data_IF_962892374840
#
_entry.id   IF_962892374840
#
_cell.length_a   1.000
_cell.length_b   1.000
_cell.length_c   1.000
_cell.angle_alpha   90.00
_cell.angle_beta   90.00
_cell.angle_gamma   90.00
#
_symmetry.space_group_name_H-M   'P 1'
#
loop_
_entity.id
_entity.type
_entity.pdbx_description
1 polymer ?
#
# COMPACT_ATOMS: atom_id res chain seq x y z
N UNK A 1 -35.78 -51.17 -20.29
CA UNK A 1 -36.72 -50.43 -19.50
C UNK A 1 -36.29 -50.18 -18.69
N UNK A 2 -36.64 -48.66 -18.42
CA UNK A 2 -37.02 -47.30 -19.57
C UNK A 2 -36.10 -45.72 -18.75
N UNK A 3 -35.02 -45.57 -19.23
CA UNK A 3 -34.76 -44.18 -19.28
C UNK A 3 -35.91 -43.36 -18.98
N UNK A 4 -35.62 -42.30 -17.94
CA UNK A 4 -36.42 -41.29 -17.75
C UNK A 4 -35.25 -40.04 -17.30
N UNK A 5 -34.95 -39.64 -18.90
CA UNK A 5 -34.69 -38.31 -18.69
C UNK A 5 -35.14 -36.67 -17.85
N UNK A 6 -33.72 -36.08 -17.22
CA UNK A 6 -33.92 -35.12 -16.21
C UNK A 6 -34.07 -34.55 -16.92
N UNK A 7 -34.72 -33.62 -18.61
CA UNK A 7 -35.25 -32.74 -18.92
C UNK A 7 -36.80 -32.17 -18.52
N UNK A 8 -36.25 -30.87 -18.44
CA UNK A 8 -38.04 -30.09 -18.33
C UNK A 8 -38.50 -29.11 -17.37
N UNK A 9 -37.51 -29.04 -16.64
CA UNK A 9 -38.47 -27.61 -15.41
C UNK A 9 -37.75 -25.71 -15.78
N UNK A 10 -37.93 -25.46 -17.18
CA UNK A 10 -37.78 -24.17 -16.95
C UNK A 10 -38.85 -23.32 -17.94
N UNK A 11 -40.23 -23.22 -17.43
CA UNK A 11 -40.88 -22.37 -17.86
C UNK A 11 -41.94 -21.97 -17.53
N UNK A 12 -42.21 -21.32 -16.63
CA UNK A 12 -43.23 -20.36 -15.94
C UNK A 12 -43.12 -19.06 -15.17
N UNK A 13 -42.61 -18.05 -16.03
CA UNK A 13 -43.07 -16.74 -15.85
C UNK A 13 -44.14 -15.93 -15.68
N UNK A 14 -44.90 -16.00 -14.19
CA UNK A 14 -45.83 -15.20 -14.74
C UNK A 14 -45.06 -13.89 -13.50
N UNK A 15 -45.45 -12.65 -14.70
CA UNK A 15 -45.36 -11.59 -14.40
C UNK A 15 -46.98 -11.05 -13.57
N UNK A 16 -46.56 -10.75 -12.48
CA UNK A 16 -47.96 -9.85 -12.02
C UNK A 16 -47.28 -8.26 -11.20
N UNK A 17 -47.97 -7.89 -12.09
CA UNK A 17 -47.80 -6.40 -12.58
C UNK A 17 -48.34 -5.50 -11.11
N UNK A 18 -47.99 -4.97 -9.80
CA UNK A 18 -47.98 -4.29 -9.23
C UNK A 18 -47.42 -3.27 -8.36
N UNK A 19 -48.70 -1.62 -9.00
CA UNK A 19 -48.66 -0.28 -9.21
C UNK A 19 -47.64 -0.16 -8.04
N UNK A 20 -46.81 1.27 -8.33
CA UNK A 20 -47.00 2.34 -7.80
C UNK A 20 -46.93 2.43 -6.39
N UNK A 21 -45.33 2.50 -5.04
CA UNK A 21 -45.26 3.41 -4.15
C UNK A 21 -44.32 4.18 -4.71
N UNK A 22 -43.92 5.08 -4.63
CA UNK A 22 -42.73 6.18 -4.48
C UNK A 22 -41.67 6.13 -3.45
N UNK A 23 -40.81 4.95 -4.02
CA UNK A 23 -39.80 4.97 -2.98
C UNK A 23 -38.22 5.28 -3.98
N UNK A 24 -38.03 6.75 -3.48
CA UNK A 24 -37.06 7.66 -4.39
C UNK A 24 -36.16 6.45 -3.63
N UNK A 25 -35.09 6.12 -4.87
CA UNK A 25 -33.79 5.21 -4.55
C UNK A 25 -33.16 6.51 -4.87
N UNK A 26 -32.80 6.74 -3.51
CA UNK A 26 -31.35 7.59 -3.85
C UNK A 26 -30.37 6.51 -4.12
N UNK A 27 -29.68 6.74 -5.47
CA UNK A 27 -28.37 6.42 -6.07
C UNK A 27 -27.45 7.37 -5.34
N UNK A 28 -27.26 6.16 -4.22
CA UNK A 28 -25.80 6.61 -4.02
C UNK A 28 -24.65 6.22 -4.85
N UNK A 29 -24.04 7.19 -5.47
CA UNK A 29 -23.18 7.00 -6.70
C UNK A 29 -22.03 6.24 -5.87
N UNK A 30 -22.14 4.61 -7.14
CA UNK A 30 -21.22 3.63 -6.58
C UNK A 30 -20.10 4.34 -7.31
N UNK A 31 -19.08 4.47 -5.99
CA UNK A 31 -17.63 4.67 -6.00
C UNK A 31 -17.09 3.61 -7.26
N UNK A 32 -16.53 4.16 -8.25
CA UNK A 32 -15.94 3.64 -9.35
C UNK A 32 -15.05 3.18 -8.50
N UNK A 33 -14.85 1.37 -8.65
CA UNK A 33 -13.89 0.49 -8.34
C UNK A 33 -12.91 0.98 -8.45
N UNK A 34 -11.61 0.92 -7.62
CA UNK A 34 -9.91 1.13 -8.23
C UNK A 34 -9.62 0.29 -9.65
N UNK A 35 -9.24 0.65 -10.42
CA UNK A 35 -8.58 -0.20 -11.75
C UNK A 35 -7.36 -0.71 -11.65
N UNK A 36 -7.89 -1.83 -11.66
CA UNK A 36 -6.82 -3.13 -11.04
C UNK A 36 -5.84 -3.14 -12.57
N UNK A 37 -4.81 -2.06 -12.50
CA UNK A 37 -3.88 -1.88 -13.60
C UNK A 37 -2.56 -1.19 -12.67
N UNK A 38 -1.31 -1.35 -13.01
CA UNK A 38 -0.08 -0.91 -12.72
C UNK A 38 0.36 0.17 -13.28
N UNK A 39 -0.02 1.47 -12.80
CA UNK A 39 0.28 3.09 -12.91
C UNK A 39 1.09 3.52 -11.84
N UNK A 40 1.80 4.50 -12.36
CA UNK A 40 2.88 5.50 -11.32
C UNK A 40 1.34 6.48 -10.40
N UNK A 41 1.78 6.94 -9.61
CA UNK A 41 0.79 7.56 -8.49
C UNK A 41 1.25 8.78 -8.47
N UNK A 42 2.39 9.00 -8.97
CA UNK A 42 3.57 10.79 -9.89
C UNK A 42 2.90 10.82 -11.11
N UNK A 43 2.02 12.20 -11.42
CA UNK A 43 1.60 12.18 -12.79
C UNK A 43 2.84 12.97 -13.57
N UNK A 44 4.00 13.31 -13.01
CA UNK A 44 5.48 13.84 -13.59
C UNK A 44 6.14 12.45 -13.22
N UNK A 45 6.05 11.49 -13.42
CA UNK A 45 6.98 10.46 -12.78
C UNK A 45 7.42 10.15 -14.50
N UNK A 46 9.01 10.00 -14.69
CA UNK A 46 9.40 10.08 -16.24
C UNK A 46 9.58 8.56 -15.87
N UNK A 47 10.37 8.10 -17.21
CA UNK A 47 11.11 6.55 -17.72
C UNK A 47 12.58 6.52 -16.97
N UNK A 48 12.42 5.52 -16.06
CA UNK A 48 13.53 4.97 -15.04
C UNK A 48 13.80 3.71 -15.08
N UNK A 49 15.11 3.70 -14.16
CA UNK A 49 15.39 1.96 -14.43
C UNK A 49 14.82 1.38 -13.05
N UNK A 50 13.89 1.96 -12.01
CA UNK A 50 12.92 2.00 -11.55
C UNK A 50 12.26 2.74 -10.77
N UNK A 51 10.90 2.55 -10.59
CA UNK A 51 9.85 3.92 -10.26
C UNK A 51 10.04 3.59 -8.50
N UNK A 52 9.86 5.20 -8.23
CA UNK A 52 9.54 5.72 -7.14
C UNK A 52 8.69 4.88 -5.91
N UNK A 53 7.09 4.75 -6.90
CA UNK A 53 6.38 3.89 -6.34
C UNK A 53 5.64 3.40 -7.21
N UNK A 54 4.80 2.79 -7.34
CA UNK A 54 3.57 1.90 -8.08
C UNK A 54 2.69 1.78 -7.35
N UNK A 55 1.32 2.02 -7.85
CA UNK A 55 0.19 1.64 -7.67
C UNK A 55 -0.87 0.41 -8.36
N UNK A 56 -1.06 -0.41 -8.12
CA UNK A 56 -2.03 -1.38 -8.30
C UNK A 56 -3.34 -1.86 -7.51
N UNK A 57 -4.83 -0.87 -8.27
CA UNK A 57 -5.96 -0.86 -7.67
C UNK A 57 -5.85 0.65 -6.73
N UNK A 58 -6.19 0.37 -5.38
CA UNK A 58 -5.50 0.62 -3.94
C UNK A 58 -4.30 0.69 -3.56
N UNK A 59 -3.33 -0.53 -3.55
CA UNK A 59 -2.42 -0.51 -2.83
C UNK A 59 -1.36 0.44 -3.67
N UNK A 60 -0.46 0.53 -2.75
CA UNK A 60 0.64 1.10 -3.14
C UNK A 60 2.30 0.72 -2.76
N UNK A 61 2.89 0.44 -3.25
CA UNK A 61 4.63 0.10 -3.40
C UNK A 61 5.12 0.59 -3.58
N UNK A 62 5.93 1.07 -2.76
CA UNK A 62 7.28 2.21 -2.26
C UNK A 62 8.42 1.43 -2.61
N UNK A 63 9.80 1.91 -3.19
CA UNK A 63 10.77 1.52 -2.93
C UNK A 63 11.54 1.71 -2.12
N UNK A 64 12.82 1.19 -1.68
CA UNK A 64 13.44 1.39 -0.92
C UNK A 64 14.20 2.99 -0.89
N UNK A 65 13.67 3.41 0.51
CA UNK A 65 14.40 5.00 0.40
C UNK A 65 15.76 4.87 1.27
N UNK A 66 16.84 5.12 1.16
CA UNK A 66 17.89 5.41 1.91
C UNK A 66 17.68 6.96 2.39
N UNK A 67 19.12 7.04 2.89
CA UNK A 67 19.55 9.00 3.21
C UNK A 67 20.77 8.40 3.22
N UNK A 68 21.32 9.53 2.20
CA UNK A 68 23.18 9.69 1.74
C UNK A 68 23.22 10.72 2.27
N UNK A 69 23.23 11.55 3.63
CA UNK A 69 24.19 12.41 4.15
C UNK A 69 25.04 12.25 4.99
N UNK A 70 26.25 12.37 5.52
CA UNK A 70 26.81 12.17 6.81
C UNK A 70 25.67 12.16 7.98
N UNK A 71 25.57 11.78 8.85
CA UNK A 71 24.85 11.74 10.27
C UNK A 71 24.72 9.96 11.03
N UNK A 72 24.29 9.80 11.95
CA UNK A 72 23.96 9.69 13.12
C UNK A 72 23.01 8.47 11.70
N UNK A 73 22.76 6.82 13.06
CA UNK A 73 21.77 5.92 12.47
C UNK A 73 20.49 6.76 13.31
N UNK A 74 19.99 7.64 13.94
CA UNK A 74 18.92 8.65 14.28
C UNK A 74 18.59 9.27 13.02
N UNK A 75 19.64 10.15 12.77
CA UNK A 75 19.32 11.10 11.54
C UNK A 75 18.97 10.50 10.48
N UNK A 76 19.57 9.49 9.95
CA UNK A 76 19.09 8.57 8.95
C UNK A 76 17.84 7.96 9.22
N UNK A 77 17.56 7.71 10.17
CA UNK A 77 16.56 6.92 10.32
C UNK A 77 15.62 7.87 10.26
N UNK A 78 15.46 9.37 10.89
CA UNK A 78 14.47 10.11 10.74
C UNK A 78 14.23 11.00 9.41
N UNK A 79 15.39 10.95 8.55
CA UNK A 79 15.66 11.84 7.41
C UNK A 79 14.80 10.73 6.23
N UNK A 80 15.04 9.17 6.30
CA UNK A 80 14.02 8.32 6.07
C UNK A 80 12.60 8.45 5.78
N UNK A 81 12.34 8.12 7.14
CA UNK A 81 10.57 8.29 7.49
C UNK A 81 9.83 9.27 7.02
N UNK A 82 10.97 10.47 6.86
CA UNK A 82 10.65 12.15 6.78
C UNK A 82 10.34 11.85 4.82
N UNK A 83 10.97 11.27 4.37
CA UNK A 83 10.99 11.27 3.01
C UNK A 83 9.80 10.16 2.57
N UNK A 84 9.86 8.90 2.84
CA UNK A 84 8.62 8.05 3.06
C UNK A 84 6.90 8.74 3.18
N UNK A 85 7.34 9.45 4.49
CA UNK A 85 6.11 10.19 4.45
C UNK A 85 5.30 11.09 3.74
N UNK A 86 6.14 12.04 2.78
CA UNK A 86 5.89 12.99 1.72
C UNK A 86 5.83 12.26 0.22
N UNK A 87 6.52 11.14 0.44
CA UNK A 87 6.18 10.07 -0.55
C UNK A 87 4.91 9.33 -0.50
N UNK A 88 4.29 9.06 0.51
CA UNK A 88 2.92 8.32 0.72
C UNK A 88 2.15 9.51 0.72
N UNK A 89 2.01 10.92 0.84
CA UNK A 89 1.39 11.94 1.08
C UNK A 89 1.20 12.87 -0.53
N UNK A 90 2.19 12.71 -1.68
CA UNK A 90 2.26 12.87 -2.86
C UNK A 90 1.30 11.78 -3.50
N UNK A 91 1.58 10.32 -3.04
CA UNK A 91 0.93 9.44 -3.95
C UNK A 91 -0.41 9.36 -3.17
N UNK A 92 -1.42 10.40 -2.55
CA UNK A 92 -2.72 10.37 -1.95
C UNK A 92 -2.76 9.17 -0.59
N UNK A 93 -1.56 8.53 0.10
CA UNK A 93 -1.42 8.00 1.18
C UNK A 93 -0.76 8.38 2.56
N UNK A 94 -0.73 7.72 3.54
CA UNK A 94 -0.08 8.12 5.06
C UNK A 94 0.49 7.18 5.46
N UNK A 95 1.53 7.42 6.86
CA UNK A 95 2.00 6.87 7.70
C UNK A 95 1.00 5.75 7.62
N UNK A 96 -0.07 6.53 8.42
CA UNK A 96 -1.32 5.36 8.72
C UNK A 96 -1.67 4.64 8.18
N UNK A 97 -1.81 4.60 6.61
CA UNK A 97 -2.22 3.65 5.91
C UNK A 97 -0.95 2.52 5.17
N UNK A 98 -0.05 2.71 6.09
CA UNK A 98 1.16 1.37 5.67
C UNK A 98 0.59 0.17 6.15
N UNK A 99 0.56 -0.89 5.29
CA UNK A 99 0.56 -2.27 5.79
C UNK A 99 2.00 -3.26 5.90
N UNK A 100 2.54 -2.80 5.61
CA UNK A 100 4.10 -3.39 5.18
C UNK A 100 4.87 -2.52 5.77
N UNK A 101 6.31 -2.93 5.95
CA UNK A 101 7.37 -1.88 6.38
C UNK A 101 8.72 -3.25 6.72
N UNK A 102 9.62 -2.79 5.28
CA UNK A 102 10.60 -3.59 5.60
C UNK A 102 11.62 -2.84 5.82
N UNK A 103 12.75 -2.65 6.63
CA UNK A 103 14.07 -2.14 7.57
C UNK A 103 15.15 -2.73 6.88
N UNK A 104 16.15 -2.37 6.36
CA UNK A 104 17.66 -2.75 5.90
C UNK A 104 18.34 -2.36 6.79
N UNK A 105 19.35 -2.60 8.00
CA UNK A 105 19.97 -2.05 8.54
C UNK A 105 21.46 -2.00 8.02
N UNK A 106 22.37 -1.51 7.67
CA UNK A 106 23.64 -1.33 7.45
C UNK A 106 24.29 -2.18 8.48
N UNK A 107 23.96 -2.05 9.98
CA UNK A 107 24.84 -2.48 10.93
C UNK A 107 23.39 -3.17 12.22
N UNK A 108 23.73 -4.66 12.23
CA UNK A 108 22.39 -4.77 13.23
C UNK A 108 22.28 -4.14 14.94
N UNK A 109 23.63 -3.64 15.16
CA UNK A 109 24.04 -2.98 16.58
C UNK A 109 23.01 -1.56 16.49
N UNK A 110 22.68 -1.19 15.20
CA UNK A 110 22.22 -0.07 15.58
C UNK A 110 20.27 -0.21 15.33
N UNK A 111 20.10 -1.21 16.09
CA UNK A 111 18.38 -1.69 16.06
C UNK A 111 17.98 -0.99 17.22
N UNK A 112 18.14 -0.64 18.12
CA UNK A 112 17.52 -0.26 19.59
C UNK A 112 16.96 1.47 19.14
N UNK A 113 18.88 2.00 18.35
CA UNK A 113 18.59 3.31 18.56
C UNK A 113 17.66 3.60 17.05
N UNK A 114 17.60 2.97 16.00
CA UNK A 114 16.87 2.71 15.37
C UNK A 114 15.33 2.76 15.66
N UNK A 115 14.96 1.97 16.19
CA UNK A 115 13.49 1.73 16.97
C UNK A 115 12.87 2.73 17.51
N UNK A 116 14.09 3.27 18.59
CA UNK A 116 13.56 4.69 19.62
C UNK A 116 13.24 6.16 18.60
N UNK A 117 13.79 6.21 17.26
CA UNK A 117 13.60 6.94 16.57
C UNK A 117 11.93 6.41 15.32
N UNK A 118 11.83 5.32 15.09
CA UNK A 118 10.65 4.60 14.43
C UNK A 118 10.02 4.62 15.19
N UNK A 119 9.38 4.77 16.39
CA UNK A 119 8.85 4.98 17.63
C UNK A 119 8.17 6.33 17.64
N UNK A 120 8.76 7.12 17.19
CA UNK A 120 8.07 8.86 17.02
C UNK A 120 7.45 9.08 15.96
N UNK A 121 7.50 8.18 15.14
CA UNK A 121 6.27 8.38 13.82
C UNK A 121 4.94 8.14 13.76
N UNK A 122 4.13 8.22 13.23
CA UNK A 122 2.46 8.08 13.80
C UNK A 122 2.22 6.55 12.38
N UNK A 123 2.32 5.74 13.51
CA UNK A 123 1.68 4.79 12.20
C UNK A 123 0.11 4.11 12.59
N UNK A 124 -0.62 5.74 13.14
CA UNK A 124 -2.13 5.12 13.69
C UNK A 124 -2.35 4.33 14.84
N UNK A 125 -3.69 3.74 14.92
CA UNK A 125 -3.69 3.05 15.61
C UNK A 125 -3.49 1.23 15.76
N UNK A 126 -3.34 0.88 14.30
CA UNK A 126 -3.06 -0.06 13.86
C UNK A 126 -1.41 -0.08 13.37
N UNK A 127 -0.41 -0.40 13.89
CA UNK A 127 1.09 -0.38 13.45
C UNK A 127 0.94 -1.56 12.12
N UNK A 128 1.61 -1.14 11.27
CA UNK A 128 2.11 -2.13 9.89
C UNK A 128 2.79 -3.42 10.65
N UNK A 129 2.51 -4.15 9.78
CA UNK A 129 3.34 -5.57 9.64
C UNK A 129 5.06 -5.30 9.59
N UNK A 130 5.91 -5.34 10.39
CA UNK A 130 7.16 -5.04 10.27
C UNK A 130 7.96 -6.42 9.98
N UNK A 131 9.49 -6.42 9.24
CA UNK A 131 10.59 -7.31 8.78
C UNK A 131 11.54 -6.24 9.23
N UNK A 132 12.99 -6.89 10.13
CA UNK A 132 14.13 -5.62 9.96
C UNK A 132 15.22 -6.90 10.12
N UNK A 133 15.77 -6.59 9.07
CA UNK A 133 17.31 -7.22 8.38
C UNK A 133 18.12 -6.46 8.38
N UNK A 134 19.49 -7.17 8.48
CA UNK A 134 20.94 -6.56 8.54
C UNK A 134 21.35 -7.07 6.91
N UNK A 135 21.73 -6.88 5.66
CA UNK A 135 22.53 -7.51 4.23
C UNK A 135 24.09 -7.51 4.73
N UNK A 136 24.11 -8.57 4.26
CA UNK A 136 25.69 -8.81 5.14
C UNK A 136 26.64 -8.03 4.49
N UNK A 137 26.29 -7.52 2.93
CA UNK A 137 27.90 -6.38 2.42
C UNK A 137 26.87 -5.49 2.45
N UNK A 138 25.78 -4.67 3.71
CA UNK A 138 25.45 -3.22 3.87
C UNK A 138 24.64 -2.93 3.07
N UNK A 139 24.22 -1.40 2.53
CA UNK A 139 23.62 -0.88 2.08
C UNK A 139 23.50 0.05 1.14
N UNK A 140 23.82 -0.13 -0.37
CA UNK A 140 24.13 1.11 -1.23
C UNK A 140 24.08 2.18 -1.05
N UNK A 141 25.05 3.20 -1.79
CA UNK A 141 25.10 4.15 -1.74
C UNK A 141 25.54 5.18 0.42
N UNK A 142 25.84 4.13 1.40
CA UNK A 142 26.61 4.59 2.46
C UNK A 142 25.22 4.87 3.42
N UNK A 143 24.19 4.64 3.04
CA UNK A 143 22.92 4.43 3.81
C UNK A 143 22.97 4.01 5.32
N UNK A 144 22.90 4.28 6.73
CA UNK A 144 22.83 3.32 7.61
C UNK A 144 21.07 2.45 7.64
N UNK A 145 20.55 2.90 6.99
CA UNK A 145 19.20 2.17 7.10
C UNK A 145 18.57 2.76 5.69
N UNK A 146 17.98 1.58 5.01
CA UNK A 146 16.92 1.74 4.22
C UNK A 146 15.41 1.10 3.78
N UNK A 147 14.46 1.42 4.12
CA UNK A 147 13.08 1.56 4.11
C UNK A 147 12.14 1.20 2.97
N UNK A 148 11.46 0.22 3.20
CA UNK A 148 10.35 -0.32 1.61
C UNK A 148 9.25 -0.01 2.32
N UNK A 149 7.72 0.26 1.81
CA UNK A 149 6.58 0.18 2.81
C UNK A 149 5.75 -0.15 1.45
N UNK A 150 4.80 -0.98 1.90
CA UNK A 150 3.58 -1.47 1.27
C UNK A 150 1.82 -0.51 1.79
N UNK A 151 1.52 0.30 1.54
CA UNK A 151 0.66 1.23 2.04
C UNK A 151 -0.70 0.84 1.06
N UNK A 152 -2.08 2.13 1.23
CA UNK A 152 -3.19 1.99 0.19
C UNK A 152 -3.35 3.01 0.50
N UNK A 153 -4.03 3.98 -0.81
CA UNK A 153 -4.73 4.69 -0.88
C UNK A 153 -6.08 5.63 -0.53
#
# INVERSE_FOLDING_TARGET
MEDQSRRGLLNGATVAAAAAAGVGLMAGSAEAQPKMEKRSPYPDAKPAMYSRAVAYGNMLFLSGVGYHKEGTIEDHTRGVLQEIEKNLTEAGSSLQKCLKVSVFLNDLKDYDRMNAVYRSFNWGDIAPVRTTVAPAAGIPGNSLVEIDVIAYI
#
